data_IF_906236528801
#
_entry.id   IF_906236528801
#
_cell.length_a   1.000
_cell.length_b   1.000
_cell.length_c   1.000
_cell.angle_alpha   90.00
_cell.angle_beta   90.00
_cell.angle_gamma   90.00
#
_symmetry.space_group_name_H-M   'P 1'
#
loop_
_entity.id
_entity.type
_entity.pdbx_description
1 polymer ?
#
# COMPACT_ATOMS: atom_id res chain seq x y z
N UNK A 1 33.12 -16.75 5.38
CA UNK A 1 33.62 -17.25 7.06
C UNK A 1 34.65 -17.38 6.87
N UNK A 2 35.83 -17.18 7.35
CA UNK A 2 37.06 -18.26 7.41
C UNK A 2 36.51 -19.28 8.42
N UNK A 3 36.69 -20.81 8.28
CA UNK A 3 36.17 -21.51 9.11
C UNK A 3 37.48 -22.70 10.08
N UNK A 4 38.49 -21.39 10.86
CA UNK A 4 39.11 -21.51 11.67
C UNK A 4 38.78 -20.49 13.31
N UNK A 5 39.30 -21.57 14.05
CA UNK A 5 39.23 -21.11 15.67
C UNK A 5 40.71 -20.45 15.81
N UNK A 6 40.82 -18.91 15.95
CA UNK A 6 41.41 -17.98 16.68
C UNK A 6 42.39 -18.37 18.36
N UNK A 7 43.23 -17.76 18.08
CA UNK A 7 44.36 -18.37 18.94
C UNK A 7 43.83 -17.80 20.45
N UNK A 8 42.71 -16.83 20.78
CA UNK A 8 42.09 -17.15 21.67
C UNK A 8 41.21 -17.77 22.26
N UNK A 9 40.61 -19.11 21.45
CA UNK A 9 39.69 -19.91 21.93
C UNK A 9 40.34 -21.23 21.86
N UNK A 10 41.51 -21.75 21.35
CA UNK A 10 42.22 -22.62 21.14
C UNK A 10 43.50 -22.70 21.73
N UNK A 11 43.94 -23.34 22.59
CA UNK A 11 45.01 -23.54 23.05
C UNK A 11 45.50 -25.21 23.77
N UNK A 12 46.69 -25.57 23.50
CA UNK A 12 47.73 -26.16 23.32
C UNK A 12 48.47 -26.77 22.41
N UNK A 13 49.40 -28.17 22.53
CA UNK A 13 49.86 -28.35 21.02
C UNK A 13 49.30 -29.89 20.97
N UNK A 14 49.32 -30.36 19.64
CA UNK A 14 48.73 -31.63 19.54
C UNK A 14 49.95 -32.23 18.56
N UNK A 15 50.56 -33.57 18.57
CA UNK A 15 51.07 -34.06 17.58
C UNK A 15 50.20 -34.21 16.36
N UNK A 16 50.52 -33.74 15.19
CA UNK A 16 49.84 -33.34 14.31
C UNK A 16 50.64 -34.55 12.98
N UNK A 17 50.14 -35.16 12.08
CA UNK A 17 50.95 -35.97 11.02
C UNK A 17 49.96 -35.81 9.83
N UNK A 18 50.02 -35.45 8.46
CA UNK A 18 49.48 -35.35 7.06
C UNK A 18 49.92 -36.21 6.41
N UNK A 19 49.37 -36.90 5.85
CA UNK A 19 49.95 -38.13 4.62
C UNK A 19 49.49 -37.66 3.54
N UNK A 20 49.89 -36.90 2.51
CA UNK A 20 49.08 -36.65 0.96
C UNK A 20 49.11 -38.02 -0.17
N UNK A 21 48.16 -38.45 -0.31
CA UNK A 21 48.41 -39.75 -1.25
C UNK A 21 47.89 -39.31 -2.43
N UNK A 22 48.90 -39.74 -3.15
CA UNK A 22 48.82 -39.22 -4.99
C UNK A 22 48.05 -40.28 -5.70
N UNK A 23 47.48 -39.61 -7.01
CA UNK A 23 46.72 -41.03 -7.77
C UNK A 23 47.71 -42.02 -7.81
N UNK A 24 47.18 -43.10 -8.09
CA UNK A 24 47.78 -44.82 -8.28
C UNK A 24 49.05 -44.33 -9.83
N UNK A 25 49.34 -45.08 -10.06
CA UNK A 25 50.49 -45.24 -11.25
C UNK A 25 51.40 -44.13 -11.43
N UNK A 26 51.68 -43.58 -10.57
CA UNK A 26 52.76 -42.24 -10.19
C UNK A 26 54.09 -42.68 -10.03
N UNK A 27 55.16 -42.82 -10.74
CA UNK A 27 56.68 -42.73 -10.23
C UNK A 27 56.79 -41.68 -9.12
N UNK A 28 57.82 -42.08 -8.39
CA UNK A 28 58.63 -41.17 -7.25
C UNK A 28 59.38 -39.76 -7.62
N UNK A 29 59.20 -39.41 -8.91
CA UNK A 29 59.87 -38.32 -9.69
C UNK A 29 58.78 -37.57 -10.35
N UNK A 30 58.08 -38.23 -10.09
CA UNK A 30 56.86 -37.15 -11.24
C UNK A 30 56.32 -35.98 -10.30
N UNK A 31 55.92 -36.25 -8.67
CA UNK A 31 55.27 -35.71 -7.70
C UNK A 31 55.95 -34.25 -7.44
N UNK A 32 55.82 -33.55 -7.35
CA UNK A 32 56.74 -32.15 -6.46
C UNK A 32 55.89 -31.94 -5.48
N UNK A 33 56.90 -31.40 -4.39
CA UNK A 33 56.67 -30.75 -3.76
C UNK A 33 56.50 -28.66 -3.71
N UNK A 34 56.49 -28.21 -3.11
CA UNK A 34 56.98 -26.68 -2.96
C UNK A 34 57.14 -26.04 -1.98
N UNK A 35 58.32 -25.29 -1.71
CA UNK A 35 58.56 -24.80 -0.13
C UNK A 35 58.68 -23.35 -0.35
N UNK A 36 58.01 -22.56 0.50
CA UNK A 36 57.89 -20.52 0.85
C UNK A 36 58.28 -20.75 1.87
N UNK A 37 58.28 -19.06 2.22
CA UNK A 37 57.97 -18.17 3.58
C UNK A 37 57.25 -19.18 4.99
N UNK A 38 55.81 -19.76 4.18
CA UNK A 38 54.89 -20.81 4.54
C UNK A 38 54.91 -22.41 4.39
N UNK A 39 55.33 -22.51 3.70
CA UNK A 39 55.32 -23.85 3.08
C UNK A 39 56.70 -24.70 3.56
N UNK A 40 56.82 -25.74 4.22
CA UNK A 40 57.71 -26.79 4.40
C UNK A 40 57.99 -27.44 3.82
N UNK A 41 59.27 -28.27 3.74
CA UNK A 41 59.55 -29.61 3.41
C UNK A 41 58.69 -30.96 3.67
N UNK A 42 58.51 -32.04 2.94
CA UNK A 42 58.05 -33.18 3.58
C UNK A 42 58.93 -33.51 4.49
N UNK A 43 58.28 -34.43 5.87
CA UNK A 43 59.22 -34.68 6.82
C UNK A 43 59.62 -36.84 6.14
N UNK A 44 58.84 -36.89 5.73
CA UNK A 44 59.33 -38.05 5.04
C UNK A 44 58.38 -38.81 3.24
N UNK A 45 59.11 -39.11 2.28
CA UNK A 45 58.31 -39.35 1.25
C UNK A 45 58.65 -41.23 0.79
N UNK A 46 57.43 -41.98 0.50
CA UNK A 46 57.83 -43.11 0.29
C UNK A 46 56.57 -43.74 -0.61
N UNK A 47 56.61 -44.97 -0.35
CA UNK A 47 55.30 -45.52 -1.25
C UNK A 47 54.67 -46.03 0.36
N UNK A 48 52.88 -46.12 -0.14
CA UNK A 48 52.15 -46.60 0.68
C UNK A 48 51.25 -47.09 0.41
N UNK A 49 50.67 -48.76 0.17
CA UNK A 49 49.47 -49.09 -0.74
C UNK A 49 49.71 -48.94 -2.54
N UNK A 50 51.05 -48.80 -2.98
CA UNK A 50 51.24 -48.87 -4.42
C UNK A 50 51.04 -46.94 -4.44
N UNK A 51 51.15 -46.48 -3.84
CA UNK A 51 50.90 -44.83 -4.28
C UNK A 51 52.10 -44.13 -3.59
N UNK A 52 52.70 -43.05 -4.18
CA UNK A 52 53.33 -42.34 -3.78
C UNK A 52 53.04 -41.81 -2.31
N UNK A 53 53.24 -41.38 -1.73
CA UNK A 53 52.68 -40.35 -0.30
C UNK A 53 53.72 -39.55 0.36
N UNK A 54 53.46 -38.65 0.16
CA UNK A 54 54.25 -37.49 1.66
C UNK A 54 53.32 -36.80 2.73
N UNK A 55 54.44 -36.76 3.42
CA UNK A 55 54.32 -37.34 4.73
C UNK A 55 54.98 -35.59 5.52
N UNK A 56 54.31 -35.12 6.14
CA UNK A 56 54.82 -33.84 6.92
C UNK A 56 54.49 -34.43 8.52
N UNK A 57 55.13 -34.25 9.50
CA UNK A 57 55.17 -34.58 10.66
C UNK A 57 55.53 -33.44 12.32
N UNK A 58 54.65 -32.82 12.67
CA UNK A 58 54.99 -32.02 13.25
C UNK A 58 54.37 -32.68 14.76
N UNK A 59 54.84 -32.90 15.59
CA UNK A 59 54.86 -33.14 17.45
C UNK A 59 54.68 -31.98 18.28
N UNK A 60 54.68 -30.44 17.92
CA UNK A 60 54.35 -29.48 18.21
C UNK A 60 53.27 -28.46 17.71
N UNK A 61 52.34 -29.05 17.03
CA UNK A 61 51.63 -28.35 16.18
C UNK A 61 50.34 -27.68 17.13
N UNK A 62 49.88 -26.51 16.74
CA UNK A 62 49.23 -25.94 17.55
C UNK A 62 47.70 -25.64 16.71
N UNK A 63 46.72 -25.43 17.39
CA UNK A 63 44.94 -25.21 16.64
C UNK A 63 44.69 -24.01 15.91
N UNK A 64 45.80 -22.84 15.89
CA UNK A 64 45.53 -21.58 15.44
C UNK A 64 46.40 -21.62 14.43
N UNK A 65 47.22 -21.85 13.99
CA UNK A 65 48.08 -21.43 12.94
C UNK A 65 47.71 -22.38 11.66
N UNK A 66 47.56 -21.85 10.56
CA UNK A 66 47.38 -21.93 9.14
C UNK A 66 48.96 -22.64 8.54
N UNK A 67 48.65 -24.04 8.19
CA UNK A 67 49.85 -25.08 7.87
C UNK A 67 49.48 -25.04 6.41
N UNK A 68 50.37 -24.80 5.71
CA UNK A 68 50.50 -24.79 4.48
C UNK A 68 51.71 -25.88 3.58
N UNK A 69 50.61 -26.90 3.23
CA UNK A 69 51.43 -27.91 2.26
C UNK A 69 50.93 -27.67 0.79
N UNK A 70 52.32 -27.40 0.47
CA UNK A 70 52.13 -27.51 -1.29
C UNK A 70 52.84 -29.11 -2.14
N UNK A 71 51.90 -29.24 -2.86
CA UNK A 71 52.23 -30.01 -3.86
C UNK A 71 51.63 -30.16 -4.83
N UNK A 72 52.48 -30.78 -6.34
CA UNK A 72 51.83 -31.02 -7.63
C UNK A 72 52.31 -31.95 -7.97
N UNK A 73 50.94 -32.70 -9.07
CA UNK A 73 51.02 -33.55 -9.77
C UNK A 73 50.88 -33.86 -10.88
N UNK A 74 51.59 -34.31 -12.28
CA UNK A 74 51.17 -34.40 -13.68
C UNK A 74 49.43 -34.58 -13.98
N UNK A 75 48.82 -33.25 -14.53
CA UNK A 75 47.78 -33.50 -15.11
C UNK A 75 47.03 -34.50 -15.85
N UNK A 76 47.50 -35.43 -16.28
CA UNK A 76 47.44 -36.59 -16.83
C UNK A 76 46.31 -37.66 -15.99
N UNK A 77 46.73 -37.69 -14.68
CA UNK A 77 46.58 -38.50 -13.46
C UNK A 77 44.71 -37.79 -12.89
N UNK A 78 44.23 -37.13 -13.34
CA UNK A 78 42.73 -36.13 -12.81
C UNK A 78 41.85 -36.91 -14.22
N UNK A 79 41.21 -37.82 -13.66
CA UNK A 79 39.56 -37.35 -14.54
C UNK A 79 38.52 -37.05 -14.08
N UNK A 80 38.38 -35.99 -13.29
CA UNK A 80 37.19 -34.67 -13.24
C UNK A 80 37.19 -33.51 -13.48
N UNK A 81 36.54 -33.04 -13.60
CA UNK A 81 35.97 -31.62 -14.05
C UNK A 81 36.75 -30.70 -12.74
N UNK A 82 37.47 -29.61 -13.23
CA UNK A 82 38.26 -28.83 -12.86
C UNK A 82 37.48 -27.43 -12.87
N UNK A 83 36.99 -27.34 -11.41
CA UNK A 83 36.18 -26.08 -11.38
C UNK A 83 37.40 -24.91 -11.69
N UNK A 84 37.09 -24.15 -12.84
CA UNK A 84 37.92 -23.13 -13.03
C UNK A 84 37.50 -22.16 -12.45
N UNK A 85 38.34 -21.60 -11.60
CA UNK A 85 37.66 -20.27 -10.93
C UNK A 85 37.33 -19.42 -12.15
N UNK A 86 35.93 -18.87 -11.43
CA UNK A 86 35.40 -17.54 -12.07
C UNK A 86 35.70 -16.57 -12.83
N UNK A 87 35.71 -16.37 -13.93
CA UNK A 87 36.53 -15.44 -15.22
C UNK A 87 36.50 -14.22 -14.58
N UNK A 88 37.39 -13.14 -14.66
CA UNK A 88 37.34 -12.08 -13.87
C UNK A 88 36.27 -10.89 -14.39
N UNK A 89 36.04 -11.39 -15.26
CA UNK A 89 34.08 -10.37 -15.92
C UNK A 89 33.27 -11.14 -15.48
N UNK A 90 33.09 -12.56 -14.33
CA UNK A 90 31.97 -12.87 -13.98
C UNK A 90 32.50 -12.44 -12.61
N UNK A 91 33.63 -11.71 -11.85
CA UNK A 91 33.42 -11.20 -10.50
C UNK A 91 33.46 -9.98 -10.81
N UNK A 92 33.39 -9.56 -11.81
CA UNK A 92 33.14 -7.70 -12.01
C UNK A 92 31.55 -7.82 -12.27
N UNK A 93 31.55 -8.73 -12.98
CA UNK A 93 30.10 -8.18 -13.37
C UNK A 93 29.07 -8.81 -11.66
N UNK A 94 29.45 -9.50 -11.18
CA UNK A 94 28.69 -10.05 -9.80
C UNK A 94 29.03 -8.73 -9.37
N UNK A 95 30.55 -8.24 -8.83
CA UNK A 95 30.50 -7.00 -8.03
C UNK A 95 29.75 -5.57 -8.46
N UNK A 96 29.72 -5.49 -9.77
CA UNK A 96 28.47 -4.43 -10.18
C UNK A 96 26.86 -4.87 -9.57
N UNK A 97 26.45 -5.88 -10.18
CA UNK A 97 25.01 -6.32 -10.08
C UNK A 97 24.85 -6.23 -7.95
N UNK A 98 25.97 -6.47 -7.03
CA UNK A 98 26.00 -6.37 -5.56
C UNK A 98 25.66 -4.94 -5.14
N UNK A 99 26.40 -3.72 -6.27
CA UNK A 99 26.66 -2.56 -5.28
C UNK A 99 25.36 -1.77 -6.40
N UNK A 100 24.51 -2.29 -7.12
CA UNK A 100 22.79 -1.78 -7.32
C UNK A 100 22.18 -2.61 -7.07
N UNK A 101 21.86 -3.56 -6.42
CA UNK A 101 21.06 -3.86 -5.38
C UNK A 101 21.24 -3.82 -4.27
N UNK A 102 22.28 -3.64 -3.72
CA UNK A 102 22.57 -3.10 -2.56
C UNK A 102 22.05 -1.41 -2.01
N UNK A 103 22.02 -0.60 -2.82
CA UNK A 103 22.05 0.66 -3.00
C UNK A 103 20.49 0.97 -3.50
N UNK A 104 19.97 0.16 -3.97
CA UNK A 104 18.72 0.53 -4.10
C UNK A 104 17.34 0.69 -2.99
N UNK A 105 17.66 -0.30 -2.37
CA UNK A 105 16.68 -0.02 -1.02
C UNK A 105 16.02 0.94 -0.15
N UNK A 106 17.53 2.03 -0.57
CA UNK A 106 18.07 3.22 -0.09
C UNK A 106 17.54 4.46 -1.34
N UNK A 107 17.56 4.36 -2.18
CA UNK A 107 17.54 5.03 -3.22
C UNK A 107 15.99 5.61 -3.65
N UNK A 108 15.18 4.44 -3.53
CA UNK A 108 13.82 3.84 -3.62
C UNK A 108 13.17 5.25 -2.63
N UNK A 109 13.15 4.94 -1.45
CA UNK A 109 12.71 5.93 -0.43
C UNK A 109 12.91 7.09 -0.46
N UNK A 110 14.14 7.87 -0.94
CA UNK A 110 14.97 9.31 -1.36
C UNK A 110 13.82 9.46 -2.19
N UNK A 111 13.88 8.85 -3.49
CA UNK A 111 13.33 9.85 -4.52
C UNK A 111 11.54 9.53 -4.51
N UNK A 112 11.21 9.03 -4.29
CA UNK A 112 9.67 9.46 -3.44
C UNK A 112 9.52 10.12 -2.75
N UNK A 113 10.00 10.52 -1.40
CA UNK A 113 10.31 11.79 -0.76
C UNK A 113 10.64 13.20 -1.56
N UNK A 114 11.47 12.63 -2.10
CA UNK A 114 11.94 14.21 -3.00
C UNK A 114 11.19 14.06 -4.15
N UNK A 115 9.97 13.43 -4.96
CA UNK A 115 9.39 13.90 -5.95
C UNK A 115 8.01 14.34 -5.11
N UNK A 116 7.61 13.57 -3.99
CA UNK A 116 6.72 14.54 -3.18
C UNK A 116 6.78 15.59 -3.04
N UNK A 117 7.97 16.19 -2.33
CA UNK A 117 8.44 17.73 -1.62
C UNK A 117 8.23 18.57 -3.75
N UNK A 118 9.15 18.03 -4.94
CA UNK A 118 8.82 18.83 -5.78
C UNK A 118 7.35 18.86 -6.12
N UNK A 119 6.43 18.08 -5.98
CA UNK A 119 5.04 18.29 -6.29
C UNK A 119 4.55 19.12 -5.57
N UNK A 120 4.45 19.15 -4.03
CA UNK A 120 4.18 19.99 -3.32
C UNK A 120 4.62 21.53 -3.49
N UNK A 121 6.23 21.30 -3.62
CA UNK A 121 6.76 22.76 -4.41
C UNK A 121 6.20 23.31 -5.83
N UNK A 122 5.71 22.48 -6.29
CA UNK A 122 5.22 22.71 -7.88
C UNK A 122 3.69 23.12 -7.72
N UNK A 123 2.93 22.39 -7.17
CA UNK A 123 1.77 22.99 -6.63
C UNK A 123 1.15 24.00 -5.57
N UNK A 124 2.14 23.89 -4.71
CA UNK A 124 2.19 25.41 -4.16
C UNK A 124 2.38 26.28 -4.46
N UNK A 125 3.30 27.18 -5.74
CA UNK A 125 3.62 27.71 -6.22
C UNK A 125 2.29 28.08 -7.78
N UNK A 126 1.77 27.22 -7.45
CA UNK A 126 0.37 27.49 -8.72
C UNK A 126 -0.65 27.66 -8.00
N UNK A 127 -0.73 27.63 -6.74
CA UNK A 127 -1.86 27.40 -5.76
C UNK A 127 -1.79 28.75 -5.07
N UNK A 128 -0.49 29.90 -5.57
CA UNK A 128 -0.64 31.31 -4.45
C UNK A 128 -1.76 32.41 -4.97
N UNK A 129 -3.02 32.20 -4.61
CA UNK A 129 -3.98 32.75 -3.85
C UNK A 129 -4.80 33.75 -5.28
N UNK A 130 -5.25 32.56 -6.21
CA UNK A 130 -6.00 33.79 -6.86
C UNK A 130 -7.94 33.98 -5.41
N UNK A 131 -7.22 35.03 -4.84
CA UNK A 131 -8.28 34.78 -4.13
C UNK A 131 -9.61 34.85 -4.51
N UNK A 132 -10.31 33.89 -3.46
CA UNK A 132 -11.45 33.19 -3.84
C UNK A 132 -12.18 34.77 -3.18
N UNK A 133 -13.15 35.10 -4.12
CA UNK A 133 -13.89 36.41 -3.74
C UNK A 133 -14.25 36.26 -2.13
N UNK A 134 -14.11 36.64 -1.31
CA UNK A 134 -14.85 36.60 -0.12
C UNK A 134 -16.27 36.39 0.43
N UNK A 135 -16.61 34.86 0.39
CA UNK A 135 -17.98 34.70 0.98
C UNK A 135 -18.50 34.87 1.58
N UNK A 136 -19.07 36.18 2.07
CA UNK A 136 -19.99 37.23 3.40
C UNK A 136 -20.80 35.96 3.34
N UNK A 137 -20.65 35.64 4.12
CA UNK A 137 -22.33 34.64 5.01
C UNK A 137 -22.52 35.74 5.28
N UNK A 138 -24.01 36.03 4.55
CA UNK A 138 -24.65 37.19 5.13
C UNK A 138 -25.57 36.51 6.49
N UNK A 139 -24.84 36.99 7.61
CA UNK A 139 -25.07 36.56 9.09
C UNK A 139 -26.76 36.98 8.74
N UNK A 140 -27.80 35.92 9.06
CA UNK A 140 -29.14 36.15 9.69
C UNK A 140 -30.01 36.92 8.24
N UNK A 141 -30.46 36.11 7.47
CA UNK A 141 -31.84 36.54 7.21
C UNK A 141 -32.59 36.64 8.07
N UNK A 142 -33.42 37.77 8.71
CA UNK A 142 -33.73 37.85 9.93
C UNK A 142 -35.22 36.67 10.11
N UNK A 143 -35.07 36.23 11.31
CA UNK A 143 -36.36 35.22 11.71
C UNK A 143 -37.78 35.89 10.95
N UNK A 144 -38.09 34.87 10.00
CA UNK A 144 -39.46 35.65 9.55
C UNK A 144 -40.44 34.85 10.33
N UNK A 145 -41.04 36.07 10.91
CA UNK A 145 -41.90 36.02 11.71
C UNK A 145 -43.62 35.42 10.92
N UNK A 146 -44.19 35.27 11.62
CA UNK A 146 -45.62 34.72 11.04
C UNK A 146 -46.13 33.17 9.88
N UNK A 147 -44.78 32.76 9.77
CA UNK A 147 -44.24 31.37 8.62
C UNK A 147 -45.10 30.71 9.25
N UNK A 148 -46.59 29.83 8.22
CA UNK A 148 -47.37 29.07 8.52
C UNK A 148 -46.53 27.20 8.55
N UNK A 149 -46.70 26.46 9.06
CA UNK A 149 -46.52 25.05 9.86
C UNK A 149 -45.75 24.47 8.61
N UNK A 150 -46.89 24.68 7.08
CA UNK A 150 -46.05 24.26 6.00
C UNK A 150 -44.95 24.99 4.81
N UNK A 151 -45.13 25.93 5.00
CA UNK A 151 -43.58 27.35 4.77
C UNK A 151 -42.67 27.13 5.48
N UNK A 152 -42.43 26.51 6.97
CA UNK A 152 -41.59 26.89 7.48
C UNK A 152 -40.51 25.60 7.43
N UNK A 153 -41.65 24.33 6.94
CA UNK A 153 -41.47 22.43 7.12
C UNK A 153 -40.39 23.06 5.43
N UNK A 154 -40.85 23.59 4.30
CA UNK A 154 -40.54 24.18 3.31
C UNK A 154 -38.95 24.98 3.51
N UNK A 155 -38.79 26.32 4.10
CA UNK A 155 -37.60 26.48 4.66
C UNK A 155 -36.83 26.05 5.39
N UNK A 156 -37.31 25.00 5.86
CA UNK A 156 -35.98 23.79 6.96
C UNK A 156 -36.28 22.38 5.86
N UNK A 157 -36.10 22.77 4.16
CA UNK A 157 -35.89 21.59 3.42
C UNK A 157 -36.64 20.06 3.73
N UNK A 158 -37.92 19.84 4.51
CA UNK A 158 -38.20 18.95 4.79
C UNK A 158 -38.60 18.48 3.31
N UNK A 159 -38.81 16.40 3.53
CA UNK A 159 -39.21 15.90 2.27
C UNK A 159 -40.81 16.69 1.48
N UNK A 160 -40.69 16.75 0.13
CA UNK A 160 -41.96 17.19 0.16
C UNK A 160 -43.24 16.36 0.12
N UNK A 161 -43.13 15.22 0.75
CA UNK A 161 -44.44 14.13 0.67
C UNK A 161 -44.78 14.63 2.00
N UNK A 162 -44.38 15.35 3.01
CA UNK A 162 -44.71 15.72 4.75
C UNK A 162 -45.11 16.95 4.40
N UNK A 163 -44.49 18.04 3.34
CA UNK A 163 -45.07 19.35 3.20
C UNK A 163 -46.36 19.04 2.69
N UNK A 164 -46.63 18.36 1.83
CA UNK A 164 -48.11 18.55 1.31
C UNK A 164 -48.89 17.03 2.22
N UNK A 165 -48.87 16.46 2.82
CA UNK A 165 -49.37 16.01 3.93
C UNK A 165 -49.77 16.81 4.75
N UNK A 166 -48.80 17.39 4.95
CA UNK A 166 -49.50 18.84 6.37
C UNK A 166 -50.55 20.02 5.50
N UNK A 167 -50.09 19.83 4.40
CA UNK A 167 -51.44 20.95 3.51
C UNK A 167 -52.70 19.93 3.35
N UNK A 168 -52.45 18.82 3.46
CA UNK A 168 -53.41 18.24 3.61
C UNK A 168 -54.48 17.73 4.94
N UNK A 169 -53.58 17.47 5.26
CA UNK A 169 -54.23 17.35 6.68
C UNK A 169 -54.90 18.75 7.18
N UNK A 170 -54.25 20.18 7.23
CA UNK A 170 -54.92 21.35 7.15
C UNK A 170 -55.92 21.67 6.73
N UNK A 171 -56.53 21.17 5.54
CA UNK A 171 -57.28 21.14 4.53
C UNK A 171 -58.71 20.23 5.29
N UNK A 172 -58.47 19.23 5.81
CA UNK A 172 -59.08 18.50 6.75
C UNK A 172 -59.64 18.87 7.72
N UNK A 173 -59.06 19.64 8.49
CA UNK A 173 -59.00 20.24 9.79
C UNK A 173 -60.21 21.35 9.66
N UNK A 174 -60.11 21.72 8.80
CA UNK A 174 -60.62 22.99 8.20
C UNK A 174 -61.93 22.33 7.63
N UNK A 175 -62.57 21.26 7.28
CA UNK A 175 -63.66 20.50 6.93
C UNK A 175 -63.33 20.83 5.28
N UNK A 176 -62.76 21.84 4.37
CA UNK A 176 -62.53 21.78 3.40
C UNK A 176 -62.17 20.57 2.16
N UNK A 177 -61.91 19.71 2.97
CA UNK A 177 -61.95 18.72 2.18
C UNK A 177 -62.36 17.07 3.15
N UNK A 178 -62.60 15.87 2.51
CA UNK A 178 -62.82 14.90 3.25
C UNK A 178 -62.54 13.62 2.53
N UNK A 179 -61.62 12.73 2.77
CA UNK A 179 -60.88 11.61 2.31
C UNK A 179 -62.54 10.38 2.36
N UNK A 180 -62.47 10.35 0.82
CA UNK A 180 -63.42 9.07 0.16
C UNK A 180 -62.98 7.63 0.53
N UNK A 181 -61.36 7.42 -0.22
CA UNK A 181 -60.66 5.99 0.30
C UNK A 181 -59.44 6.49 0.63
N UNK A 182 -58.06 5.76 1.29
CA UNK A 182 -57.13 5.65 1.52
C UNK A 182 -56.24 5.25 1.04
N UNK A 183 -56.59 4.10 0.14
CA UNK A 183 -55.57 3.37 -0.59
C UNK A 183 -56.60 2.53 -2.08
N UNK A 184 -56.63 3.29 -2.82
CA UNK A 184 -56.02 4.64 -3.68
C UNK A 184 -56.39 5.76 -3.13
N UNK A 185 -55.46 7.08 -2.32
CA UNK A 185 -56.28 7.70 -2.21
C UNK A 185 -57.11 8.49 -2.80
N UNK A 186 -58.52 9.02 -2.75
CA UNK A 186 -59.21 9.49 -3.00
C UNK A 186 -60.15 10.65 -2.14
N UNK A 187 -60.00 12.54 -3.12
CA UNK A 187 -60.56 12.64 -2.26
C UNK A 187 -61.71 13.75 -2.96
N UNK A 188 -62.70 14.27 -1.54
CA UNK A 188 -64.10 14.71 -1.87
C UNK A 188 -64.05 16.43 -1.61
N UNK A 189 -63.85 17.00 -2.34
CA UNK A 189 -64.17 19.29 -2.14
C UNK A 189 -65.48 18.72 -1.13
N UNK A 190 -65.37 19.71 -0.14
CA UNK A 190 -66.49 20.06 0.64
C UNK A 190 -66.98 20.87 -0.02
N UNK A 191 -68.44 22.17 0.26
CA UNK A 191 -68.36 23.23 0.00
C UNK A 191 -67.30 24.09 1.85
N UNK A 192 -67.04 25.41 0.84
CA UNK A 192 -65.74 26.10 1.72
C UNK A 192 -66.83 26.59 2.75
N UNK A 193 -66.97 25.79 3.68
CA UNK A 193 -67.68 26.73 5.09
C UNK A 193 -67.66 28.09 5.08
N UNK A 194 -68.17 29.04 5.37
CA UNK A 194 -68.23 30.62 4.86
C UNK A 194 -67.51 31.04 5.94
N UNK A 195 -66.26 30.42 6.76
CA UNK A 195 -65.88 30.83 8.18
C UNK A 195 -64.48 30.92 7.98
N UNK A 196 -64.24 29.78 6.84
CA UNK A 196 -62.69 29.39 6.94
C UNK A 196 -61.71 30.17 5.63
N UNK A 197 -61.26 31.12 6.03
CA UNK A 197 -60.40 31.83 5.61
C UNK A 197 -59.22 30.68 4.31
N UNK A 198 -59.14 30.27 4.17
CA UNK A 198 -58.06 29.50 3.41
C UNK A 198 -57.34 30.63 3.09
N UNK A 199 -55.62 29.78 3.31
CA UNK A 199 -54.24 30.57 2.95
C UNK A 199 -54.05 30.30 1.10
N UNK A 200 -53.56 31.02 0.26
CA UNK A 200 -53.01 30.66 -1.04
C UNK A 200 -52.84 29.78 -1.26
N UNK A 201 -52.08 28.70 -0.94
CA UNK A 201 -51.24 27.49 -1.06
C UNK A 201 -52.11 26.31 -0.80
N UNK A 202 -53.21 26.32 0.18
CA UNK A 202 -54.55 25.61 0.34
C UNK A 202 -55.50 25.75 -1.04
N UNK A 203 -55.76 26.93 -1.31
CA UNK A 203 -57.06 27.35 -2.24
C UNK A 203 -56.06 27.00 -4.15
N UNK A 204 -54.82 26.78 -4.27
CA UNK A 204 -54.45 25.91 -5.20
C UNK A 204 -54.09 24.49 -4.83
N UNK A 205 -54.21 23.76 -3.40
CA UNK A 205 -53.81 22.73 -3.88
C UNK A 205 -55.36 21.87 -3.77
N UNK A 206 -56.44 22.85 -3.19
CA UNK A 206 -57.47 22.48 -3.96
C UNK A 206 -57.90 22.34 -5.49
N UNK A 207 -57.24 23.25 -6.16
CA UNK A 207 -56.98 23.34 -7.41
C UNK A 207 -56.55 21.66 -8.27
N UNK A 208 -55.24 21.68 -7.55
CA UNK A 208 -54.41 20.48 -7.88
C UNK A 208 -55.47 18.93 -7.57
N UNK A 209 -56.67 18.67 -7.28
CA UNK A 209 -57.57 17.99 -7.26
C UNK A 209 -57.99 18.11 -8.18
N UNK A 210 -58.53 16.74 -8.85
CA UNK A 210 -59.45 16.52 -10.14
C UNK A 210 -60.72 15.77 -10.24
N UNK A 211 -61.32 16.00 -11.04
CA UNK A 211 -62.66 15.77 -11.50
C UNK A 211 -63.66 14.20 -10.44
N UNK A 212 -61.90 13.58 -10.96
CA UNK A 212 -61.96 11.96 -10.21
C UNK A 212 -61.48 11.91 -9.06
N UNK A 213 -61.06 12.27 -7.87
CA UNK A 213 -60.85 13.14 -7.07
C UNK A 213 -59.48 12.67 -6.53
N UNK A 214 -58.49 12.57 -7.81
CA UNK A 214 -57.04 12.18 -7.89
C UNK A 214 -56.27 13.63 -7.93
N UNK A 215 -54.95 13.71 -7.50
CA UNK A 215 -54.11 14.65 -7.27
C UNK A 215 -53.44 14.32 -8.40
N UNK A 216 -53.25 15.91 -8.70
CA UNK A 216 -52.48 16.08 -9.91
C UNK A 216 -51.40 16.14 -10.07
N UNK A 217 -50.06 15.47 -10.29
CA UNK A 217 -48.38 15.75 -9.70
C UNK A 217 -48.59 17.51 -10.18
N UNK A 218 -48.46 17.57 -11.62
CA UNK A 218 -48.21 18.37 -11.89
C UNK A 218 -48.37 19.63 -11.50
N UNK A 219 -49.72 20.05 -10.64
CA UNK A 219 -50.65 21.02 -10.35
C UNK A 219 -49.77 21.44 -8.68
N UNK A 220 -49.62 19.90 -8.12
CA UNK A 220 -49.21 20.20 -6.83
C UNK A 220 -47.51 20.41 -7.14
N UNK A 221 -47.03 20.48 -8.14
CA UNK A 221 -45.49 20.65 -8.24
C UNK A 221 -45.39 22.27 -8.29
N UNK A 222 -46.90 23.10 -8.74
CA UNK A 222 -46.95 24.08 -9.11
C UNK A 222 -47.06 24.94 -7.70
N UNK A 223 -47.86 24.33 -6.94
CA UNK A 223 -48.11 24.93 -5.76
C UNK A 223 -46.79 24.68 -4.67
N UNK A 224 -46.04 24.10 -4.92
CA UNK A 224 -44.79 24.03 -4.01
C UNK A 224 -44.13 25.42 -5.03
N UNK A 225 -43.63 25.55 -5.95
CA UNK A 225 -43.10 26.35 -6.84
C UNK A 225 -43.64 27.77 -6.14
N UNK A 226 -44.86 28.09 -5.99
CA UNK A 226 -45.37 29.04 -5.76
C UNK A 226 -45.38 29.66 -4.01
N UNK A 227 -44.98 28.46 -3.30
CA UNK A 227 -44.47 28.81 -1.78
C UNK A 227 -43.85 29.01 -1.90
N UNK A 228 -42.73 28.14 -2.32
CA UNK A 228 -40.61 28.71 -2.65
C UNK A 228 -40.76 30.20 -2.83
N UNK A 229 -41.75 30.96 -4.07
CA UNK A 229 -41.84 32.67 -4.27
C UNK A 229 -42.25 33.15 -3.28
N UNK A 230 -42.92 32.99 -2.48
CA UNK A 230 -43.75 33.79 -1.63
C UNK A 230 -43.07 33.23 -0.15
N UNK A 231 -42.41 32.87 0.22
CA UNK A 231 -41.59 32.49 1.18
C UNK A 231 -39.88 32.96 0.59
N UNK A 232 -39.22 33.40 -0.12
CA UNK A 232 -38.19 33.74 -0.61
C UNK A 232 -38.42 35.57 -0.68
#
# INVERSE_FOLDING_TARGET
GTTWFGSDYAHGTTDLTVHIHFPPGLTSEEPRYHTGEDMSPPTAMGFLDDRVVYTWHNPSANPYTQYFFGVSFPKAYMTGAISSPPSGFEKFIGGLLGLIFSMLPCLIPFGIIGTIIFLAVVASRTRKMKYMPAKASIEGVGIKRGLTAPEAALVLELPLNKILTMILFGLLKKRSLSVKSEDPLKLKKLSIPSDAKLREYEVEFMEAITKKGNLSEVRLRKVLINMIKNVN
#
